data_IF_979688635392
#
_entry.id   IF_979688635392
#
_cell.length_a   1.000
_cell.length_b   1.000
_cell.length_c   1.000
_cell.angle_alpha   90.00
_cell.angle_beta   90.00
_cell.angle_gamma   90.00
#
_symmetry.space_group_name_H-M   'P 1'
#
loop_
_entity.id
_entity.type
_entity.pdbx_description
1 polymer ?
#
# COMPACT_ATOMS: atom_id res chain seq x y z
N UNK A 1 -52.44 -61.52 -24.80
CA UNK A 1 -51.32 -60.08 -25.19
C UNK A 1 -50.52 -60.76 -24.09
N UNK A 2 -49.23 -60.12 -24.51
CA UNK A 2 -48.06 -60.58 -23.39
C UNK A 2 -47.16 -60.14 -22.92
N UNK A 3 -46.58 -59.79 -21.46
CA UNK A 3 -46.48 -59.75 -20.53
C UNK A 3 -44.80 -58.54 -20.61
N UNK A 4 -45.18 -57.51 -20.04
CA UNK A 4 -44.21 -56.11 -19.85
C UNK A 4 -42.75 -56.94 -19.75
N UNK A 5 -41.89 -56.81 -20.22
CA UNK A 5 -40.17 -56.76 -19.46
C UNK A 5 -39.40 -55.79 -20.24
N UNK A 6 -39.38 -55.04 -19.55
CA UNK A 6 -38.55 -53.28 -20.03
C UNK A 6 -38.71 -52.37 -18.39
N UNK A 7 -38.87 -52.53 -17.24
CA UNK A 7 -39.01 -52.12 -16.08
C UNK A 7 -37.74 -52.14 -15.11
N UNK A 8 -36.83 -52.64 -15.36
CA UNK A 8 -35.91 -53.10 -14.51
C UNK A 8 -34.42 -52.57 -14.93
N UNK A 9 -34.05 -52.39 -16.42
CA UNK A 9 -32.86 -52.54 -17.26
C UNK A 9 -32.77 -50.65 -17.01
N UNK A 10 -33.90 -50.56 -17.55
CA UNK A 10 -34.02 -48.71 -17.33
C UNK A 10 -33.61 -47.55 -16.28
N UNK A 11 -34.31 -48.26 -15.10
CA UNK A 11 -34.09 -47.64 -13.56
C UNK A 11 -32.46 -48.00 -13.61
N UNK A 12 -32.05 -49.37 -13.66
CA UNK A 12 -30.56 -49.50 -13.33
C UNK A 12 -29.60 -48.53 -14.14
N UNK A 13 -29.64 -48.37 -15.42
CA UNK A 13 -29.14 -47.59 -16.23
C UNK A 13 -29.28 -45.67 -16.01
N UNK A 14 -30.28 -45.47 -15.53
CA UNK A 14 -30.71 -43.96 -15.06
C UNK A 14 -30.39 -43.47 -13.28
N UNK A 15 -29.49 -44.73 -13.05
CA UNK A 15 -29.25 -44.75 -11.60
C UNK A 15 -27.78 -44.26 -11.99
N UNK A 16 -27.16 -45.36 -12.67
CA UNK A 16 -25.37 -45.77 -13.08
C UNK A 16 -25.26 -44.53 -14.02
N UNK A 17 -26.02 -43.63 -14.78
CA UNK A 17 -25.75 -42.53 -15.44
C UNK A 17 -25.70 -41.31 -14.80
N UNK A 18 -26.89 -41.24 -13.32
CA UNK A 18 -27.06 -40.12 -11.94
C UNK A 18 -25.53 -40.05 -11.41
N UNK A 19 -25.59 -41.06 -10.87
CA UNK A 19 -23.99 -41.43 -10.08
C UNK A 19 -22.57 -40.84 -11.44
N UNK A 20 -22.60 -41.29 -12.76
CA UNK A 20 -21.55 -40.85 -13.62
C UNK A 20 -21.72 -39.47 -13.52
N UNK A 21 -22.86 -38.65 -13.49
CA UNK A 21 -22.84 -37.06 -13.74
C UNK A 21 -22.71 -36.36 -12.41
N UNK A 22 -22.48 -37.10 -11.37
CA UNK A 22 -22.71 -36.74 -10.33
C UNK A 22 -21.15 -36.62 -10.34
N UNK A 23 -20.19 -37.92 -10.55
CA UNK A 23 -18.49 -37.87 -10.47
C UNK A 23 -17.91 -37.31 -12.16
N UNK A 24 -18.69 -36.79 -12.38
CA UNK A 24 -18.06 -36.05 -13.83
C UNK A 24 -18.32 -34.24 -13.57
N UNK A 25 -18.94 -33.40 -12.81
CA UNK A 25 -18.78 -32.25 -12.18
C UNK A 25 -17.41 -32.04 -11.94
N UNK A 26 -16.78 -31.30 -12.93
CA UNK A 26 -15.04 -30.64 -12.13
C UNK A 26 -15.93 -29.52 -11.42
N UNK A 27 -15.13 -29.34 -10.13
CA UNK A 27 -15.75 -28.03 -9.59
C UNK A 27 -15.18 -26.91 -10.25
N UNK A 28 -15.78 -25.77 -10.65
CA UNK A 28 -15.58 -25.01 -11.60
C UNK A 28 -14.23 -24.02 -10.16
N UNK A 29 -13.06 -24.01 -10.01
CA UNK A 29 -12.40 -23.89 -8.85
C UNK A 29 -12.49 -21.89 -9.58
N UNK A 30 -12.70 -21.06 -8.44
CA UNK A 30 -12.58 -19.77 -8.73
C UNK A 30 -11.67 -19.31 -7.88
N UNK A 31 -10.35 -18.36 -8.92
CA UNK A 31 -9.06 -17.77 -7.65
C UNK A 31 -10.01 -16.74 -6.60
N UNK A 32 -8.91 -16.91 -5.86
CA UNK A 32 -9.16 -16.38 -4.42
C UNK A 32 -8.07 -15.94 -3.95
N UNK A 33 -7.93 -14.54 -4.23
CA UNK A 33 -7.04 -13.53 -3.61
C UNK A 33 -6.61 -12.89 -1.67
N UNK A 34 -6.11 -14.55 -1.46
CA UNK A 34 -5.93 -14.33 0.19
C UNK A 34 -4.91 -14.14 0.43
N UNK A 35 -4.33 -13.04 2.11
CA UNK A 35 -3.58 -12.68 2.45
C UNK A 35 -3.24 -12.90 3.66
N UNK A 36 -1.81 -13.26 3.71
CA UNK A 36 -1.18 -13.72 4.89
C UNK A 36 -0.10 -12.99 5.50
N UNK A 37 0.84 -13.03 6.58
CA UNK A 37 1.79 -12.19 6.99
C UNK A 37 2.97 -13.29 7.28
N UNK A 38 4.39 -12.42 6.76
CA UNK A 38 5.79 -13.06 6.65
C UNK A 38 6.61 -12.68 7.76
N UNK A 39 7.42 -13.40 8.16
CA UNK A 39 8.33 -12.92 8.51
C UNK A 39 9.63 -12.66 7.40
N UNK A 40 10.86 -12.10 8.02
CA UNK A 40 12.28 -11.42 7.36
C UNK A 40 12.78 -13.08 6.51
N UNK A 41 12.54 -13.91 7.25
CA UNK A 41 13.09 -15.22 6.63
C UNK A 41 11.72 -16.17 5.28
N UNK A 42 11.06 -15.08 5.38
CA UNK A 42 9.87 -15.76 4.28
C UNK A 42 8.74 -16.99 4.63
N UNK A 43 9.17 -17.39 6.29
CA UNK A 43 8.34 -18.06 7.05
C UNK A 43 6.75 -17.11 7.04
N UNK A 44 5.44 -17.94 6.78
CA UNK A 44 4.36 -17.28 6.88
C UNK A 44 4.30 -17.75 8.78
N UNK A 45 4.01 -16.33 9.55
CA UNK A 45 3.07 -16.28 10.63
C UNK A 45 1.80 -16.32 10.59
N UNK A 46 1.27 -15.63 9.49
CA UNK A 46 -0.60 -16.02 9.44
C UNK A 46 -0.25 -16.98 7.87
N UNK A 47 -0.84 -17.52 7.91
CA UNK A 47 -1.35 -18.26 6.73
C UNK A 47 -1.99 -17.17 5.67
N UNK A 48 -2.34 -17.68 4.33
CA UNK A 48 -3.23 -16.66 3.77
C UNK A 48 -4.66 -17.21 4.02
N UNK A 49 -5.12 -16.02 4.99
CA UNK A 49 -6.99 -16.55 5.32
C UNK A 49 -7.42 -15.27 5.33
N UNK A 50 -6.74 -14.38 5.38
CA UNK A 50 -7.72 -12.98 4.87
C UNK A 50 -8.03 -12.50 3.49
N UNK A 51 -9.37 -12.24 3.16
CA UNK A 51 -9.59 -11.06 1.71
C UNK A 51 -8.74 -9.47 1.84
N UNK A 52 -7.58 -9.05 2.63
CA UNK A 52 -7.31 -8.17 2.42
C UNK A 52 -6.36 -7.91 3.91
N UNK A 53 -4.85 -7.63 3.76
CA UNK A 53 -4.29 -7.34 4.56
C UNK A 53 -3.00 -6.20 4.18
N UNK A 54 -3.19 -4.85 5.10
CA UNK A 54 -2.27 -3.81 4.92
C UNK A 54 -1.11 -3.55 5.57
N UNK A 55 -0.04 -2.98 5.29
CA UNK A 55 0.93 -2.69 6.19
C UNK A 55 0.75 -2.05 7.08
N UNK A 56 0.97 -2.79 8.76
CA UNK A 56 0.71 -2.57 9.95
C UNK A 56 2.08 -2.02 10.32
N UNK A 57 1.81 -1.45 11.34
CA UNK A 57 2.68 -0.63 12.69
C UNK A 57 2.13 -0.56 13.97
N UNK A 58 2.72 -0.45 15.06
CA UNK A 58 2.47 -0.98 16.69
C UNK A 58 2.00 -2.07 17.14
N UNK A 59 2.41 -2.96 16.16
CA UNK A 59 1.81 -4.41 16.25
C UNK A 59 0.09 -4.94 15.69
N UNK A 60 -0.24 -3.69 15.26
CA UNK A 60 -1.37 -4.20 14.41
C UNK A 60 -1.75 -3.56 13.44
N UNK A 61 -2.26 -4.57 12.24
CA UNK A 61 -2.25 -4.96 11.16
C UNK A 61 -3.91 -4.70 10.45
N UNK A 62 -4.41 -3.34 9.76
CA UNK A 62 -5.53 -3.62 8.83
C UNK A 62 -5.52 -5.06 8.40
N UNK A 63 -6.68 -5.48 8.46
CA UNK A 63 -7.32 -6.69 7.93
C UNK A 63 -8.94 -6.42 7.60
N UNK A 64 -9.06 -7.05 6.15
CA UNK A 64 -9.90 -7.24 5.32
C UNK A 64 -10.73 -8.42 5.76
N UNK A 65 -11.76 -9.08 5.73
CA UNK A 65 -12.98 -9.69 5.87
C UNK A 65 -13.98 -9.63 4.97
N UNK A 66 -14.44 -10.65 4.21
CA UNK A 66 -15.77 -10.48 3.40
C UNK A 66 -15.20 -10.26 1.83
N UNK A 67 -16.45 -10.19 1.27
CA UNK A 67 -16.45 -10.14 -0.67
C UNK A 67 -17.41 -8.74 -1.17
N UNK A 68 -16.95 -8.26 -2.12
CA UNK A 68 -17.91 -7.54 -2.62
C UNK A 68 -17.75 -6.52 -2.14
N UNK A 69 -19.06 -5.31 -2.26
CA UNK A 69 -19.76 -4.16 -0.91
C UNK A 69 -19.73 -4.63 0.42
N UNK A 70 -19.46 -5.83 0.74
CA UNK A 70 -19.83 -6.60 2.11
C UNK A 70 -18.35 -6.76 2.84
N UNK A 71 -17.80 -6.50 2.43
CA UNK A 71 -15.63 -6.60 3.05
C UNK A 71 -16.04 -5.63 4.30
N UNK A 72 -15.97 -5.77 5.21
CA UNK A 72 -14.92 -4.87 6.46
C UNK A 72 -13.56 -4.82 6.57
N UNK A 73 -13.33 -3.55 7.33
CA UNK A 73 -11.78 -3.18 7.90
C UNK A 73 -11.90 -3.64 9.24
N UNK A 74 -10.79 -4.41 10.14
CA UNK A 74 -11.01 -4.44 11.13
C UNK A 74 -9.41 -4.32 11.35
N UNK A 75 -8.89 -5.02 12.60
CA UNK A 75 -7.11 -4.91 12.74
C UNK A 75 -7.04 -6.32 13.62
N UNK A 76 -5.56 -6.93 12.86
CA UNK A 76 -5.17 -8.45 13.69
C UNK A 76 -3.85 -8.16 14.94
N UNK A 77 -3.19 -8.85 15.44
CA UNK A 77 -1.95 -8.84 15.67
C UNK A 77 -1.30 -9.62 14.99
N UNK A 78 0.16 -9.17 15.40
CA UNK A 78 0.90 -10.24 14.68
C UNK A 78 0.91 -11.49 14.43
N UNK A 79 0.04 -11.97 15.09
CA UNK A 79 0.05 -13.46 15.04
C UNK A 79 -1.22 -14.05 14.34
N UNK A 80 -1.97 -13.09 13.89
CA UNK A 80 -3.30 -13.21 12.81
C UNK A 80 -4.60 -12.97 13.63
N UNK A 81 -4.52 -12.64 15.36
CA UNK A 81 -5.43 -13.08 16.02
C UNK A 81 -6.26 -11.68 15.54
N UNK A 82 -7.97 -11.62 15.49
CA UNK A 82 -8.70 -10.34 15.46
C UNK A 82 -8.77 -9.67 16.75
N UNK A 83 -8.14 -8.51 16.70
CA UNK A 83 -8.42 -7.59 17.79
C UNK A 83 -9.58 -6.85 18.12
N UNK A 84 -9.62 -6.36 16.77
CA UNK A 84 -10.69 -4.92 16.28
C UNK A 84 -11.65 -5.81 15.71
N UNK A 85 -12.95 -6.50 15.28
CA UNK A 85 -13.68 -6.78 14.70
C UNK A 85 -13.95 -5.81 13.22
N UNK A 86 -13.70 -6.98 12.18
CA UNK A 86 -14.67 -5.82 11.15
C UNK A 86 -15.76 -5.41 10.89
N UNK A 87 -16.18 -3.99 11.35
CA UNK A 87 -16.95 -3.38 11.15
C UNK A 87 -16.59 -1.69 10.72
N UNK A 88 -15.10 -1.52 10.29
CA UNK A 88 -15.19 -0.14 8.91
C UNK A 88 -15.33 -0.26 7.26
N UNK A 89 -15.60 0.41 6.89
CA UNK A 89 -15.56 0.85 5.70
C UNK A 89 -14.31 1.02 4.97
N UNK A 90 -13.16 1.52 5.98
CA UNK A 90 -11.80 0.93 5.55
C UNK A 90 -10.94 1.85 6.74
N UNK A 91 -9.81 1.45 7.13
CA UNK A 91 -8.90 1.21 7.76
C UNK A 91 -7.15 1.49 7.08
N UNK A 92 -6.39 2.84 7.81
CA UNK A 92 -5.37 2.62 7.85
C UNK A 92 -4.46 2.19 8.96
N UNK A 93 -3.23 1.92 8.74
CA UNK A 93 -2.51 1.69 9.85
C UNK A 93 -2.37 2.54 11.40
N UNK A 94 -1.96 1.69 12.80
CA UNK A 94 -2.07 2.35 13.49
C UNK A 94 -0.42 3.18 13.23
N UNK A 95 -0.55 4.33 13.95
CA UNK A 95 0.54 5.08 13.97
C UNK A 95 0.64 6.25 15.50
N UNK A 96 1.32 6.43 16.25
CA UNK A 96 1.54 7.22 17.53
C UNK A 96 0.53 7.19 18.27
N UNK A 97 0.14 5.52 18.36
CA UNK A 97 -1.03 5.15 19.32
C UNK A 97 -2.36 5.37 18.52
N UNK A 98 -3.08 5.65 17.48
CA UNK A 98 -4.00 6.23 16.97
C UNK A 98 -4.16 5.49 15.22
N UNK A 99 -5.13 4.77 14.75
CA UNK A 99 -5.37 4.89 13.82
C UNK A 99 -6.90 5.49 13.04
N UNK A 100 -6.90 6.41 11.86
CA UNK A 100 -7.81 6.45 11.17
C UNK A 100 -8.53 5.60 10.44
N UNK A 101 -9.94 5.11 10.59
CA UNK A 101 -10.75 4.22 10.02
C UNK A 101 -12.32 5.36 9.74
N UNK A 102 -12.58 4.81 8.23
CA UNK A 102 -13.65 5.14 7.69
C UNK A 102 -15.01 4.71 8.27
N UNK A 103 -15.77 5.03 8.91
CA UNK A 103 -17.25 4.83 9.17
C UNK A 103 -17.63 4.58 8.26
N UNK A 104 -18.91 3.01 8.72
CA UNK A 104 -19.43 2.19 7.85
C UNK A 104 -20.99 2.53 8.25
N UNK A 105 -21.29 4.23 7.89
CA UNK A 105 -22.04 5.09 7.72
C UNK A 105 -22.64 5.67 6.81
N UNK A 106 -23.79 6.42 6.41
CA UNK A 106 -24.69 7.13 5.27
C UNK A 106 -23.35 8.42 5.52
N UNK A 107 -22.51 8.69 6.50
CA UNK A 107 -21.58 9.90 6.51
C UNK A 107 -20.48 9.09 5.58
N UNK A 108 -19.80 8.25 5.68
CA UNK A 108 -18.50 7.60 5.41
C UNK A 108 -17.10 8.66 5.84
N UNK A 109 -17.54 9.35 6.73
CA UNK A 109 -16.47 10.12 7.16
C UNK A 109 -15.55 9.17 8.19
N UNK A 110 -14.14 9.84 8.14
CA UNK A 110 -12.92 9.09 8.72
C UNK A 110 -13.16 9.60 10.29
N UNK A 111 -13.09 9.17 11.12
CA UNK A 111 -12.66 9.45 13.03
C UNK A 111 -11.50 8.33 12.73
N UNK A 112 -10.49 8.73 14.38
CA UNK A 112 -9.38 8.43 14.58
C UNK A 112 -10.12 7.28 16.21
N UNK A 113 -9.43 6.12 16.41
CA UNK A 113 -9.71 4.82 16.93
C UNK A 113 -8.34 4.76 18.10
N UNK A 114 -8.42 4.55 19.06
CA UNK A 114 -6.99 3.66 19.70
C UNK A 114 -7.24 2.31 19.67
N UNK A 115 -6.23 1.59 20.30
CA UNK A 115 -6.37 0.00 19.98
C UNK A 115 -7.03 -0.87 20.74
N UNK A 116 -7.77 -0.08 21.62
CA UNK A 116 -9.14 -0.43 22.10
C UNK A 116 -10.53 -0.49 21.28
N UNK A 117 -10.60 0.33 20.02
CA UNK A 117 -11.49 0.27 18.97
C UNK A 117 -12.23 1.70 19.74
N UNK A 118 -11.55 2.60 20.92
CA UNK A 118 -12.63 4.03 20.83
C UNK A 118 -12.52 4.94 20.04
N UNK A 119 -13.37 5.47 20.25
CA UNK A 119 -12.75 6.77 19.46
C UNK A 119 -12.28 8.06 20.21
N UNK A 120 -11.43 8.51 19.66
CA UNK A 120 -10.28 9.42 20.29
C UNK A 120 -10.79 11.00 20.57
N UNK A 121 -11.59 11.45 19.75
CA UNK A 121 -12.04 12.78 19.86
C UNK A 121 -12.93 13.14 18.90
N UNK A 122 -13.96 13.78 18.85
CA UNK A 122 -15.45 13.93 18.31
C UNK A 122 -15.15 13.98 16.92
N UNK A 123 -14.39 15.18 16.33
CA UNK A 123 -13.71 15.18 15.42
C UNK A 123 -13.90 14.48 13.85
N UNK A 124 -14.68 14.85 12.87
CA UNK A 124 -14.72 13.44 12.22
C UNK A 124 -14.36 14.58 10.64
N UNK A 125 -13.75 13.93 9.68
CA UNK A 125 -12.68 13.93 8.64
C UNK A 125 -13.44 13.50 7.28
N UNK A 126 -13.44 13.99 6.06
CA UNK A 126 -13.62 13.45 4.92
C UNK A 126 -12.70 12.63 4.72
N UNK A 127 -11.21 12.94 4.74
CA UNK A 127 -10.19 11.70 4.70
C UNK A 127 -9.09 12.01 5.68
N UNK A 128 -8.82 10.98 5.96
CA UNK A 128 -7.41 11.27 6.91
C UNK A 128 -6.64 10.44 6.60
N UNK A 129 -4.90 10.81 7.32
CA UNK A 129 -3.89 9.78 7.28
C UNK A 129 -3.09 9.05 8.27
N UNK A 130 -2.63 8.44 8.49
CA UNK A 130 -1.69 7.82 9.91
C UNK A 130 -1.37 8.88 10.59
N UNK A 131 -1.27 9.86 11.68
CA UNK A 131 -0.02 10.40 12.26
C UNK A 131 1.26 10.04 12.36
N UNK A 132 1.78 11.06 11.80
CA UNK A 132 3.31 10.96 11.93
C UNK A 132 4.09 12.11 12.43
N UNK A 133 5.35 12.18 12.75
CA UNK A 133 5.95 13.32 13.08
C UNK A 133 5.02 14.23 13.94
N UNK A 134 4.56 13.25 14.63
CA UNK A 134 3.64 14.37 16.00
C UNK A 134 1.69 14.84 14.98
N UNK A 135 2.24 14.60 13.84
CA UNK A 135 0.46 15.39 13.12
C UNK A 135 -0.16 14.41 12.50
N UNK A 136 -1.39 14.15 11.72
CA UNK A 136 -2.43 13.68 11.10
C UNK A 136 -2.65 14.48 10.23
N UNK A 137 -2.67 14.36 8.54
CA UNK A 137 -2.98 14.89 7.40
C UNK A 137 -4.51 14.39 7.18
N UNK A 138 -5.50 15.73 7.41
CA UNK A 138 -7.04 15.42 7.15
C UNK A 138 -7.74 16.71 6.08
N UNK A 139 -8.48 15.52 5.37
CA UNK A 139 -9.48 16.71 4.89
C UNK A 139 -10.56 16.85 5.26
N UNK A 140 -11.31 18.65 5.32
CA UNK A 140 -11.85 18.73 5.93
C UNK A 140 -13.50 18.24 5.11
N UNK A 141 -14.56 18.10 6.35
CA UNK A 141 -15.74 17.81 5.66
C UNK A 141 -16.66 18.62 5.28
N UNK A 142 -17.68 18.49 4.81
CA UNK A 142 -18.49 19.24 4.14
C UNK A 142 -19.36 20.12 5.02
N UNK A 143 -19.45 19.80 6.42
CA UNK A 143 -19.63 20.71 7.32
C UNK A 143 -18.78 21.67 7.61
N UNK A 144 -17.16 21.99 7.21
CA UNK A 144 -16.40 23.09 7.33
C UNK A 144 -17.05 23.74 6.19
N UNK A 145 -16.30 24.94 6.81
CA UNK A 145 -15.89 26.18 5.34
C UNK A 145 -14.98 26.45 4.86
N UNK A 146 -14.21 25.52 4.79
CA UNK A 146 -12.69 24.76 3.92
C UNK A 146 -12.90 23.73 3.91
N UNK A 147 -14.10 23.10 3.42
CA UNK A 147 -14.65 21.69 2.88
C UNK A 147 -13.49 21.89 1.61
N UNK A 148 -13.21 20.33 1.29
CA UNK A 148 -12.20 19.70 0.56
C UNK A 148 -10.42 20.03 1.04
N UNK A 149 -10.50 21.18 1.16
CA UNK A 149 -8.75 21.64 1.85
C UNK A 149 -8.57 20.63 3.09
N UNK A 150 -7.31 20.37 2.79
CA UNK A 150 -6.44 19.63 3.56
C UNK A 150 -5.58 20.59 4.69
N UNK A 151 -5.47 19.77 6.05
CA UNK A 151 -4.79 20.64 7.09
C UNK A 151 -4.15 19.98 8.04
N UNK A 152 -3.53 20.04 8.71
CA UNK A 152 -2.99 18.56 9.97
C UNK A 152 -3.31 19.40 11.39
N UNK A 153 -3.92 18.33 12.44
CA UNK A 153 -4.04 17.94 13.80
C UNK A 153 -3.40 17.25 14.34
N UNK A 154 -2.97 17.85 15.68
CA UNK A 154 -2.52 17.26 16.87
C UNK A 154 -2.96 15.49 17.45
N UNK A 155 -2.43 15.22 18.01
CA UNK A 155 -3.11 14.04 18.80
C UNK A 155 -4.42 14.43 19.73
N UNK A 156 -4.45 15.44 20.31
CA UNK A 156 -5.84 15.72 20.75
C UNK A 156 -7.14 16.10 19.65
N UNK A 157 -6.32 16.21 18.22
CA UNK A 157 -7.82 16.21 16.75
C UNK A 157 -7.46 18.24 17.05
N UNK A 158 -6.98 18.85 17.30
CA UNK A 158 -6.48 19.87 17.41
C UNK A 158 -5.98 20.38 16.15
N UNK A 159 -6.53 21.50 15.50
CA UNK A 159 -5.70 21.74 13.86
C UNK A 159 -4.42 22.97 14.57
N UNK A 160 -3.36 22.28 14.14
CA UNK A 160 -1.92 22.73 14.31
C UNK A 160 -1.72 23.76 12.75
N UNK A 161 -2.38 23.11 11.88
CA UNK A 161 -2.52 23.55 10.21
C UNK A 161 -4.23 23.72 9.92
N UNK A 162 -4.43 24.90 9.90
CA UNK A 162 -5.54 24.93 9.46
C UNK A 162 -5.80 24.09 8.15
N UNK A 163 -7.21 23.76 7.74
CA UNK A 163 -7.12 23.64 6.59
C UNK A 163 -7.05 24.86 5.46
N UNK A 164 -6.33 24.76 4.42
CA UNK A 164 -6.14 25.72 3.37
C UNK A 164 -5.43 24.62 2.36
N UNK A 165 -4.49 23.54 2.19
CA UNK A 165 -4.06 23.22 1.10
C UNK A 165 -5.02 22.15 0.29
N UNK A 166 -5.19 22.33 -1.38
CA UNK A 166 -5.66 21.31 -2.13
C UNK A 166 -5.36 20.16 -2.18
N UNK A 167 -4.09 19.56 -2.14
CA UNK A 167 -3.44 18.36 -1.90
C UNK A 167 -2.30 18.42 -0.45
N UNK A 168 -2.10 17.49 0.34
CA UNK A 168 -1.06 17.62 1.38
C UNK A 168 -1.08 16.09 1.79
N UNK A 169 0.65 15.63 1.74
CA UNK A 169 0.84 14.33 2.47
C UNK A 169 0.93 14.39 4.11
N UNK A 170 1.29 13.05 4.75
CA UNK A 170 1.73 13.05 6.03
C UNK A 170 3.32 13.57 5.84
N UNK A 171 3.74 13.92 7.59
CA UNK A 171 4.80 14.54 7.55
C UNK A 171 5.75 13.36 8.16
N UNK A 172 7.24 13.33 6.95
CA UNK A 172 7.91 13.00 7.46
C UNK A 172 9.20 13.79 7.78
N UNK A 173 10.42 13.21 8.54
CA UNK A 173 11.47 14.02 8.81
C UNK A 173 11.31 15.36 9.35
N UNK A 174 10.00 16.25 9.80
CA UNK A 174 9.54 17.46 9.96
C UNK A 174 8.97 18.33 8.76
N UNK A 175 9.26 17.95 7.28
CA UNK A 175 8.32 18.32 6.62
C UNK A 175 7.19 17.54 6.03
N UNK A 176 6.41 18.46 5.14
CA UNK A 176 5.35 17.58 4.28
C UNK A 176 5.36 18.40 3.16
N UNK A 177 4.60 17.15 2.21
CA UNK A 177 4.36 17.78 0.90
C UNK A 177 3.54 18.10 0.90
N UNK A 178 3.16 19.55 0.11
CA UNK A 178 2.03 20.11 -0.86
C UNK A 178 1.79 19.93 -2.05
N UNK A 179 0.65 20.14 -2.49
CA UNK A 179 0.56 20.62 -4.25
C UNK A 179 0.00 21.72 -4.34
N UNK A 180 0.15 22.82 -4.95
CA UNK A 180 -0.40 24.28 -4.87
C UNK A 180 -0.58 23.60 -6.45
N UNK A 181 -2.17 24.73 -7.15
CA UNK A 181 -2.74 24.36 -8.43
C UNK A 181 -3.60 22.80 -8.23
N UNK A 182 -4.55 23.29 -9.12
CA UNK A 182 -5.71 22.29 -9.63
C UNK A 182 -5.00 21.28 -10.48
N UNK A 183 -5.50 19.77 -9.96
CA UNK A 183 -5.40 18.63 -10.17
C UNK A 183 -3.61 18.30 -11.15
N UNK A 184 -4.40 17.38 -12.45
CA UNK A 184 -2.32 16.61 -12.81
C UNK A 184 -1.72 18.17 -13.58
N UNK A 185 -1.94 19.32 -12.82
CA UNK A 185 -1.03 20.49 -13.41
C UNK A 185 -0.22 20.81 -11.92
N UNK A 186 -0.75 21.02 -11.17
CA UNK A 186 -0.31 21.54 -9.48
C UNK A 186 1.13 21.07 -9.50
N UNK A 187 2.08 21.69 -9.20
CA UNK A 187 2.95 21.47 -8.27
C UNK A 187 3.28 21.14 -7.11
N UNK A 188 4.60 20.45 -6.75
CA UNK A 188 4.68 19.93 -5.10
C UNK A 188 5.69 20.83 -4.47
N UNK A 189 5.85 21.03 -3.69
CA UNK A 189 6.21 21.33 -2.94
C UNK A 189 6.62 21.10 -1.32
N UNK A 190 7.07 22.17 -0.24
CA UNK A 190 7.07 21.36 1.12
C UNK A 190 7.03 22.53 2.14
N UNK A 191 6.19 21.99 3.16
CA UNK A 191 5.78 22.95 4.21
C UNK A 191 6.69 22.24 5.65
N UNK A 192 6.84 23.17 6.54
CA UNK A 192 7.13 22.65 8.29
C UNK A 192 5.96 22.35 8.79
N UNK A 193 6.21 22.21 10.22
CA UNK A 193 5.39 21.66 11.00
C UNK A 193 4.57 23.25 11.40
N UNK A 194 5.04 24.35 10.85
CA UNK A 194 4.20 25.60 11.61
C UNK A 194 3.67 25.96 10.10
N UNK A 195 3.27 25.24 8.82
CA UNK A 195 2.63 25.11 7.91
C UNK A 195 3.61 26.13 6.87
N UNK A 196 4.48 26.76 7.25
CA UNK A 196 5.49 27.59 6.18
C UNK A 196 5.87 26.48 5.10
N UNK A 197 5.80 27.91 4.31
CA UNK A 197 6.54 26.60 2.98
C UNK A 197 8.28 26.78 3.09
N UNK A 198 8.96 25.71 2.88
CA UNK A 198 10.64 25.54 3.14
C UNK A 198 11.14 25.51 1.59
N UNK A 199 10.24 24.38 1.05
CA UNK A 199 10.74 24.30 -0.71
C UNK A 199 9.34 24.98 -1.50
N UNK A 200 9.61 25.68 -2.26
CA UNK A 200 8.91 26.19 -3.02
C UNK A 200 8.23 25.15 -4.08
N UNK A 201 7.50 25.01 -4.32
CA UNK A 201 6.17 24.99 -5.15
C UNK A 201 7.16 24.73 -6.70
N UNK A 202 7.44 23.46 -7.13
CA UNK A 202 8.22 23.67 -8.30
C UNK A 202 8.23 22.43 -9.39
N UNK A 203 8.05 21.07 -8.50
CA UNK A 203 8.11 19.28 -8.87
C UNK A 203 6.57 19.05 -9.57
N UNK A 204 7.04 18.72 -10.41
CA UNK A 204 5.46 17.68 -11.01
C UNK A 204 5.15 16.74 -9.98
N UNK A 205 6.32 16.48 -9.37
CA UNK A 205 6.35 15.23 -8.05
C UNK A 205 7.11 15.20 -7.01
N UNK A 206 6.48 14.75 -6.01
CA UNK A 206 7.59 14.93 -4.80
C UNK A 206 7.17 13.76 -3.88
N UNK A 207 8.81 13.05 -3.32
CA UNK A 207 8.11 11.94 -2.40
C UNK A 207 8.33 12.18 -0.82
N UNK A 208 8.11 11.13 0.20
CA UNK A 208 8.12 11.75 1.11
C UNK A 208 9.94 11.87 1.65
N UNK A 209 10.28 12.94 2.42
CA UNK A 209 11.61 12.69 3.20
C UNK A 209 11.78 11.46 4.05
N UNK A 210 13.00 10.97 3.48
CA UNK A 210 13.69 9.51 4.38
C UNK A 210 14.98 9.60 4.11
N UNK A 211 15.97 9.23 5.14
CA UNK A 211 17.28 9.35 4.94
C UNK A 211 17.82 11.01 4.80
N UNK A 212 16.92 11.66 5.22
CA UNK A 212 17.43 13.00 4.64
C UNK A 212 17.38 13.59 2.75
N UNK A 213 16.58 12.34 2.50
CA UNK A 213 16.14 12.87 0.48
C UNK A 213 14.96 12.44 0.73
N UNK A 214 14.45 13.25 -0.63
CA UNK A 214 13.16 13.07 -1.10
C UNK A 214 13.60 12.73 -2.74
N UNK A 215 12.55 11.80 -3.22
CA UNK A 215 12.31 11.90 -4.68
C UNK A 215 11.57 13.40 -5.12
N UNK A 216 12.02 13.72 -6.44
CA UNK A 216 11.63 14.33 -7.17
C UNK A 216 11.48 14.62 -8.65
N UNK A 217 10.78 15.21 -9.47
CA UNK A 217 10.60 14.98 -10.76
C UNK A 217 9.93 16.58 -11.58
N UNK A 218 10.51 16.94 -12.55
CA UNK A 218 9.92 18.10 -12.52
C UNK A 218 8.51 18.22 -14.39
N UNK A 219 8.62 16.99 -14.64
CA UNK A 219 7.64 16.76 -15.58
C UNK A 219 6.53 15.75 -15.28
N UNK A 220 5.46 15.65 -15.59
CA UNK A 220 4.16 14.40 -15.42
C UNK A 220 4.75 13.37 -16.31
N UNK A 221 5.40 13.59 -17.56
CA UNK A 221 5.61 12.56 -18.86
C UNK A 221 6.81 11.64 -17.76
N UNK A 222 6.21 10.45 -17.91
CA UNK A 222 7.11 9.31 -17.29
C UNK A 222 8.50 8.78 -18.11
N UNK A 223 8.23 9.15 -19.57
CA UNK A 223 9.68 9.49 -20.29
C UNK A 223 10.94 9.87 -20.71
N UNK A 224 10.13 11.08 -19.86
CA UNK A 224 11.65 12.04 -19.23
C UNK A 224 12.30 11.65 -18.20
N UNK A 225 13.79 11.90 -18.47
CA UNK A 225 14.68 11.65 -17.72
C UNK A 225 15.48 13.00 -16.81
N UNK A 226 13.93 12.97 -15.83
CA UNK A 226 13.84 14.04 -15.11
C UNK A 226 13.72 13.86 -13.40
N UNK A 227 14.17 12.65 -13.54
CA UNK A 227 13.79 12.21 -11.68
C UNK A 227 14.94 12.56 -11.01
N UNK A 228 14.97 12.62 -9.61
CA UNK A 228 16.78 12.58 -8.99
C UNK A 228 15.81 13.16 -6.95
N UNK A 229 16.79 13.59 -6.72
CA UNK A 229 16.59 13.33 -5.46
C UNK A 229 17.22 15.19 -4.49
N UNK A 230 16.52 15.46 -3.68
CA UNK A 230 16.89 16.64 -2.96
C UNK A 230 16.96 16.36 -1.61
N UNK A 231 17.62 17.13 -0.93
CA UNK A 231 17.77 17.78 0.35
C UNK A 231 16.73 18.39 0.90
N UNK A 232 16.73 18.43 2.23
CA UNK A 232 15.71 19.00 3.00
C UNK A 232 15.72 20.35 3.36
N UNK A 233 16.52 21.26 2.19
CA UNK A 233 16.67 22.66 1.75
C UNK A 233 16.68 22.77 0.88
N UNK A 234 16.29 21.72 -0.02
CA UNK A 234 15.79 21.82 -1.38
C UNK A 234 16.81 21.80 -2.82
N UNK A 235 17.89 21.60 -1.84
CA UNK A 235 19.12 21.40 -3.07
C UNK A 235 18.72 19.68 -4.10
N UNK A 236 19.44 20.02 -5.25
CA UNK A 236 19.93 18.75 -5.87
C UNK A 236 20.55 17.87 -5.14
N UNK A 237 20.55 16.95 -4.63
CA UNK A 237 21.91 15.84 -3.84
C UNK A 237 22.09 14.81 -5.11
N UNK A 238 21.27 14.62 -6.12
CA UNK A 238 21.18 13.57 -6.88
C UNK A 238 20.91 14.09 -7.94
N UNK A 239 21.26 14.13 -9.04
CA UNK A 239 21.03 15.20 -10.37
C UNK A 239 19.65 14.16 -10.93
N UNK A 240 18.52 15.31 -11.94
CA UNK A 240 17.57 14.76 -12.52
C UNK A 240 17.72 13.98 -13.76
N UNK A 241 18.11 12.76 -14.00
CA UNK A 241 18.42 12.15 -14.95
C UNK A 241 18.24 10.86 -14.94
N UNK A 242 16.74 10.01 -13.97
CA UNK A 242 16.42 9.09 -14.15
C UNK A 242 14.93 9.12 -14.49
N UNK A 243 14.03 8.15 -15.11
CA UNK A 243 13.06 8.05 -15.75
C UNK A 243 11.82 8.02 -14.68
N UNK A 244 12.40 7.57 -13.27
CA UNK A 244 11.49 7.13 -12.12
C UNK A 244 12.73 6.91 -10.95
N UNK A 245 12.11 7.39 -9.64
CA UNK A 245 13.22 7.61 -8.44
C UNK A 245 11.75 7.13 -7.02
N UNK A 246 12.54 6.32 -6.01
CA UNK A 246 11.38 6.06 -4.98
C UNK A 246 12.21 6.52 -3.96
N UNK A 247 11.60 6.38 -2.89
CA UNK A 247 12.16 6.51 -1.62
C UNK A 247 13.29 6.16 -1.10
N UNK A 248 13.99 6.56 -0.35
CA UNK A 248 15.89 5.80 0.43
C UNK A 248 15.21 5.89 1.39
N UNK A 249 15.93 4.23 1.64
CA UNK A 249 15.39 4.00 3.19
C UNK A 249 16.39 2.31 2.97
N UNK A 250 17.43 2.40 3.99
CA UNK A 250 18.40 1.46 4.29
C UNK A 250 19.34 1.77 3.62
N UNK A 251 19.72 3.17 3.31
CA UNK A 251 20.47 3.76 2.23
C UNK A 251 20.51 3.47 0.60
N UNK A 252 19.80 2.98 0.43
CA UNK A 252 19.25 2.53 -1.25
C UNK A 252 18.35 2.92 -1.64
N UNK A 253 18.00 3.56 -3.09
CA UNK A 253 16.94 3.92 -2.99
C UNK A 253 16.45 2.98 -4.86
N UNK A 254 15.35 2.61 -5.19
CA UNK A 254 15.36 1.96 -6.51
C UNK A 254 15.33 3.09 -7.65
N UNK A 255 16.05 3.16 -8.64
CA UNK A 255 16.25 4.01 -9.81
C UNK A 255 15.56 3.02 -11.16
N UNK A 256 14.56 3.98 -11.91
CA UNK A 256 14.18 3.23 -13.20
C UNK A 256 15.50 3.74 -14.35
N UNK A 257 16.08 3.08 -15.04
CA UNK A 257 17.20 3.44 -16.06
C UNK A 257 17.07 2.56 -16.98
N UNK A 258 17.55 3.07 -18.27
CA UNK A 258 17.80 1.97 -19.35
C UNK A 258 18.36 3.09 -20.61
N UNK A 259 18.54 2.87 -22.16
CA UNK A 259 19.17 3.36 -22.80
C UNK A 259 17.85 3.95 -23.43
N UNK A 260 16.62 3.82 -23.12
CA UNK A 260 15.48 4.32 -23.82
C UNK A 260 14.10 3.89 -22.56
N UNK A 261 13.22 4.67 -22.40
CA UNK A 261 11.98 4.30 -21.66
C UNK A 261 11.41 2.88 -21.30
N UNK A 262 11.27 2.24 -22.72
CA UNK A 262 10.78 1.54 -22.98
C UNK A 262 12.15 0.05 -22.67
N UNK A 263 12.71 0.33 -22.51
CA UNK A 263 13.53 -0.68 -22.16
C UNK A 263 14.34 -0.40 -20.43
N UNK A 264 13.87 0.74 -19.68
CA UNK A 264 14.05 1.07 -18.70
C UNK A 264 13.90 -0.33 -17.68
N UNK A 265 14.78 -0.57 -16.48
CA UNK A 265 14.49 -1.48 -16.03
C UNK A 265 14.82 -0.78 -14.10
N UNK A 266 14.31 -1.24 -13.24
CA UNK A 266 14.79 -0.90 -11.93
C UNK A 266 16.13 -1.56 -11.24
N UNK A 267 16.75 -0.52 -11.31
CA UNK A 267 18.29 -0.42 -10.02
C UNK A 267 18.40 -0.28 -9.19
N UNK A 268 19.01 -0.04 -8.34
CA UNK A 268 19.29 0.35 -6.78
C UNK A 268 20.43 1.66 -7.14
N UNK A 269 20.55 2.71 -6.46
CA UNK A 269 21.50 3.76 -6.05
C UNK A 269 22.04 3.53 -4.71
N UNK A 270 22.96 4.26 -4.46
CA UNK A 270 23.21 4.80 -2.77
C UNK A 270 23.25 6.09 -3.14
N UNK A 271 23.25 6.93 -1.82
CA UNK A 271 23.35 8.56 -1.52
C UNK A 271 24.92 8.95 -2.60
N UNK A 272 25.58 8.36 -2.91
CA UNK A 272 26.16 9.20 -3.63
C UNK A 272 26.33 8.98 -5.26
N UNK A 273 24.91 7.89 -5.54
CA UNK A 273 24.50 7.79 -6.82
C UNK A 273 25.35 6.60 -7.64
N UNK A 274 25.74 5.91 -6.71
CA UNK A 274 26.52 4.90 -7.18
C UNK A 274 25.44 3.73 -7.46
N UNK A 275 25.33 3.44 -8.29
CA UNK A 275 24.50 1.79 -9.08
C UNK A 275 25.18 0.87 -8.05
N UNK A 276 23.98 0.20 -7.11
CA UNK A 276 24.82 -0.99 -6.17
C UNK A 276 24.47 -2.19 -7.10
N UNK A 277 23.00 -1.82 -7.43
CA UNK A 277 22.47 -3.17 -8.13
C UNK A 277 21.61 -2.58 -9.25
N UNK A 278 22.42 -3.24 -10.48
CA UNK A 278 21.75 -2.60 -12.33
C UNK A 278 21.00 -3.00 -12.41
N UNK A 279 20.42 -1.91 -13.35
CA UNK A 279 19.00 -2.07 -14.09
C UNK A 279 18.51 -3.83 -14.53
N UNK A 280 18.02 -4.03 -13.35
CA UNK A 280 17.01 -5.95 -14.06
C UNK A 280 15.72 -5.92 -13.19
N UNK A 281 15.07 -5.39 -12.65
CA UNK A 281 14.13 -5.54 -12.67
C UNK A 281 12.71 -4.81 -12.85
N UNK A 282 11.65 -5.67 -13.39
CA UNK A 282 10.18 -5.04 -13.93
C UNK A 282 9.88 -3.81 -13.05
N UNK A 283 9.67 -4.09 -11.85
CA UNK A 283 9.01 -3.08 -10.43
C UNK A 283 10.26 -3.68 -9.62
N UNK A 284 10.16 -2.44 -8.47
CA UNK A 284 11.11 -2.83 -7.35
C UNK A 284 10.42 -1.78 -6.23
N UNK A 285 10.50 -1.94 -5.16
CA UNK A 285 10.08 -1.22 -4.11
C UNK A 285 11.19 -0.93 -3.52
N UNK A 286 10.94 -0.22 -2.55
CA UNK A 286 12.56 0.73 -1.62
C UNK A 286 12.79 -0.07 -0.44
N UNK A 287 13.65 -0.42 -0.28
CA UNK A 287 13.84 -1.43 1.27
C UNK A 287 13.44 -0.80 2.27
N UNK A 288 13.58 -2.07 2.96
CA UNK A 288 13.32 -1.77 5.00
C UNK A 288 13.52 -2.72 5.46
N UNK A 289 13.91 -2.55 6.17
CA UNK A 289 14.27 -3.90 7.33
C UNK A 289 15.74 -4.85 6.61
N UNK A 290 16.70 -4.17 5.57
CA UNK A 290 17.39 -4.87 4.63
C UNK A 290 16.84 -5.58 3.48
N UNK A 291 15.21 -5.71 3.28
CA UNK A 291 14.63 -6.82 2.13
C UNK A 291 13.89 -5.39 1.19
N UNK A 292 14.02 -5.42 -0.15
CA UNK A 292 13.32 -5.13 -0.74
C UNK A 292 12.24 -5.96 -1.30
N UNK A 293 11.06 -5.68 -2.36
CA UNK A 293 10.01 -6.53 -2.81
C UNK A 293 10.47 -5.95 -4.67
N UNK A 294 10.17 -6.89 -5.01
CA UNK A 294 11.00 -7.29 -6.82
C UNK A 294 10.25 -8.45 -7.51
N UNK A 295 9.57 -7.42 -8.91
CA UNK A 295 9.20 -8.69 -9.74
C UNK A 295 10.50 -7.99 -10.73
N UNK A 296 10.67 -9.52 -11.25
CA UNK A 296 11.51 -9.59 -12.41
C UNK A 296 11.04 -9.49 -14.31
N UNK A 297 9.83 -9.38 -14.36
CA UNK A 297 8.37 -9.10 -15.35
C UNK A 297 7.20 -8.97 -15.00
N UNK A 298 6.74 -8.34 -16.32
CA UNK A 298 5.15 -8.08 -16.34
C UNK A 298 4.23 -8.43 -16.18
N UNK A 299 4.89 -9.95 -16.89
CA UNK A 299 3.34 -11.38 -16.95
C UNK A 299 3.18 -11.44 -15.79
N UNK A 300 1.63 -11.92 -15.65
CA UNK A 300 0.65 -12.39 -14.50
C UNK A 300 1.29 -13.50 -13.74
N UNK A 301 2.14 -14.19 -14.05
CA UNK A 301 2.68 -15.47 -13.58
C UNK A 301 4.21 -15.23 -13.13
N UNK A 302 4.89 -13.64 -13.04
CA UNK A 302 6.31 -13.57 -12.23
C UNK A 302 5.30 -13.52 -10.59
N UNK A 303 5.81 -13.86 -10.27
CA UNK A 303 5.38 -13.31 -8.36
C UNK A 303 6.46 -12.39 -7.79
N UNK A 304 6.26 -11.66 -6.68
CA UNK A 304 6.85 -11.17 -6.38
C UNK A 304 8.33 -11.31 -5.43
N UNK A 305 9.39 -11.56 -5.30
CA UNK A 305 10.05 -11.82 -4.61
C UNK A 305 10.76 -10.85 -3.76
N UNK A 306 11.61 -11.29 -2.89
CA UNK A 306 12.73 -10.43 -2.06
C UNK A 306 13.96 -10.29 -1.76
N UNK A 307 14.68 -9.39 -2.43
CA UNK A 307 16.11 -9.40 -2.54
C UNK A 307 16.77 -8.43 -1.26
N UNK A 308 18.50 -9.00 -0.87
CA UNK A 308 18.83 -8.03 0.40
C UNK A 308 19.56 -6.85 -0.52
N UNK A 309 20.42 -5.89 0.57
CA UNK A 309 20.35 -5.22 0.11
C UNK A 309 22.13 -5.43 -1.00
N UNK A 310 22.17 -6.24 -0.78
CA UNK A 310 23.61 -6.36 -2.22
C UNK A 310 22.93 -7.37 -3.39
N UNK A 311 21.20 -7.25 -3.73
CA UNK A 311 20.80 -7.50 -4.51
C UNK A 311 20.60 -9.33 -5.09
N UNK A 312 21.10 -10.07 -4.01
CA UNK A 312 21.28 -11.53 -3.82
C UNK A 312 19.48 -12.03 -3.29
N UNK A 313 18.62 -13.06 -3.99
CA UNK A 313 17.72 -13.25 -3.77
C UNK A 313 17.54 -13.86 -2.37
N UNK A 314 16.49 -13.55 -1.29
CA UNK A 314 16.35 -13.93 0.06
C UNK A 314 15.03 -14.80 0.18
N UNK A 315 13.78 -13.82 -0.23
CA UNK A 315 12.84 -14.95 0.01
C UNK A 315 12.28 -15.38 -1.40
N UNK A 316 12.21 -16.53 -1.99
CA UNK A 316 12.14 -16.93 -3.84
C UNK A 316 10.48 -17.59 -3.22
N UNK A 317 9.03 -16.63 -3.59
CA UNK A 317 8.23 -17.18 -3.69
C UNK A 317 7.55 -16.29 -4.55
N UNK A 318 6.38 -16.91 -5.59
CA UNK A 318 5.74 -16.42 -6.13
C UNK A 318 4.32 -15.24 -5.99
N UNK A 319 4.72 -15.14 -4.71
CA UNK A 319 3.55 -13.95 -4.23
C UNK A 319 2.55 -13.56 -5.46
N UNK A 320 1.51 -12.94 -5.06
CA UNK A 320 0.63 -12.19 -6.25
C UNK A 320 0.66 -10.79 -5.52
N UNK A 321 0.64 -9.97 -4.67
CA UNK A 321 1.63 -9.09 -4.32
C UNK A 321 2.28 -9.50 -2.41
N UNK A 322 3.20 -8.45 -2.73
CA UNK A 322 4.20 -8.12 -1.97
C UNK A 322 4.13 -6.39 -0.88
N UNK A 323 4.67 -6.37 0.07
CA UNK A 323 4.54 -5.09 1.01
C UNK A 323 5.88 -5.01 1.50
N UNK A 324 6.14 -3.59 1.80
CA UNK A 324 7.81 -3.52 2.30
C UNK A 324 7.41 -4.15 3.59
N UNK A 325 8.68 -4.87 4.49
CA UNK A 325 8.32 -4.90 6.25
C UNK A 325 8.61 -3.83 6.95
N UNK A 326 7.69 -4.04 8.16
CA UNK A 326 7.58 -3.00 9.07
C UNK A 326 7.36 -4.49 10.06
N UNK A 327 8.62 -3.92 11.37
CA UNK A 327 8.44 -4.67 12.59
C UNK A 327 8.75 -5.52 12.82
N UNK A 328 9.42 -6.01 11.48
CA UNK A 328 10.06 -7.31 11.00
C UNK A 328 9.05 -8.34 10.36
N UNK A 329 7.59 -8.00 10.07
CA UNK A 329 6.85 -8.52 8.89
C UNK A 329 6.29 -7.69 7.71
N UNK A 330 6.12 -8.41 6.72
CA UNK A 330 5.39 -8.27 5.55
C UNK A 330 4.02 -8.97 5.22
N UNK A 331 2.95 -8.14 5.34
CA UNK A 331 1.60 -8.63 4.42
C UNK A 331 1.90 -9.23 2.72
N UNK A 332 2.05 -10.59 2.43
CA UNK A 332 1.65 -11.16 1.13
C UNK A 332 0.57 -11.39 0.69
N UNK A 333 0.52 -11.74 -0.34
CA UNK A 333 -1.33 -12.55 -1.20
C UNK A 333 -0.69 -13.57 -1.93
N UNK A 334 -1.34 -14.05 -2.12
CA UNK A 334 -1.22 -15.53 -2.79
C UNK A 334 -3.07 -15.49 -3.29
N UNK A 335 -2.74 -16.34 -4.79
CA UNK A 335 -4.09 -16.72 -5.57
C UNK A 335 -4.13 -18.15 -5.49
N UNK A 336 -5.56 -18.55 -4.23
CA UNK A 336 -6.05 -19.94 -4.14
C UNK A 336 -7.40 -20.12 -5.12
N UNK A 337 -6.94 -21.33 -5.20
CA UNK A 337 -8.11 -21.98 -6.46
C UNK A 337 -8.87 -22.73 -5.20
N UNK A 338 -10.41 -22.37 -5.16
CA UNK A 338 -10.99 -22.77 -4.03
C UNK A 338 -12.20 -23.48 -4.77
#
# INVERSE_FOLDING_TARGET
>A
MRIRKYSKISAFILILLSFIILTSCKAIKFPVYLYGLIDTQGNYIVEPEFTGIKIGKEGLYPIRQGYNEYYKWGFCDKTGNVVIEPQYKDASMFSEGLAPVQKYDESGLWVFIDSQNTIAFEKEFKYALPFSDGLACVQSSARDATYNLWGYIDITGEYVITPQFQAAASFSEGLAKIQEGSGVAGLCGYINKSGKIVIEPKYSYAGIFSDGFASVKLSMDEETNDAGYIDREGNIVIPLMYYNTSTFDDGLAPVLAGESFDKALYGYININNELVIKPKYYMAYSFSEGLAAVKTDYYENSGWMYINTEGKLIIKNDYSSASSFIDGIAPVGMVIYR
#
